data_IF_647642253185
#
_entry.id   IF_647642253185
#
_cell.length_a   1.000
_cell.length_b   1.000
_cell.length_c   1.000
_cell.angle_alpha   90.00
_cell.angle_beta   90.00
_cell.angle_gamma   90.00
#
_symmetry.space_group_name_H-M   'P 1'
#
loop_
_entity.id
_entity.type
_entity.pdbx_description
1 polymer ?
#
# COMPACT_ATOMS: atom_id res chain seq x y z
N UNK A 1 28.61 -3.74 -15.74
CA UNK A 1 27.44 -3.61 -16.10
C UNK A 1 26.86 -3.28 -15.17
N UNK A 2 25.48 -2.28 -14.64
CA UNK A 2 25.03 -1.90 -13.30
C UNK A 2 23.71 -2.77 -13.39
N UNK A 3 22.79 -3.41 -12.83
CA UNK A 3 22.05 -4.26 -12.85
C UNK A 3 21.16 -3.46 -12.62
N UNK A 4 20.04 -3.32 -13.90
CA UNK A 4 19.32 -2.08 -13.86
C UNK A 4 18.10 -1.98 -12.86
N UNK A 5 17.69 -3.96 -12.53
CA UNK A 5 16.44 -3.96 -11.12
C UNK A 5 17.17 -3.09 -9.68
N UNK A 6 18.36 -2.66 -9.65
CA UNK A 6 18.91 -2.29 -8.55
C UNK A 6 18.59 -0.73 -8.54
N UNK A 7 18.58 -0.06 -9.03
CA UNK A 7 17.97 1.25 -9.72
C UNK A 7 16.74 1.49 -8.82
N UNK A 8 16.43 2.74 -8.68
CA UNK A 8 15.21 3.72 -8.22
C UNK A 8 14.58 3.73 -9.33
N UNK A 9 13.07 4.14 -9.53
CA UNK A 9 12.45 4.41 -10.22
C UNK A 9 12.49 5.94 -11.18
N UNK A 10 12.83 6.24 -10.39
CA UNK A 10 13.29 7.96 -10.60
C UNK A 10 14.53 7.64 -11.18
N UNK A 11 15.87 7.08 -10.83
CA UNK A 11 17.18 6.91 -11.65
C UNK A 11 16.79 6.01 -13.08
N UNK A 12 16.47 5.27 -12.59
CA UNK A 12 16.09 4.19 -13.82
C UNK A 12 15.48 4.96 -14.98
N UNK A 13 14.55 5.58 -14.89
CA UNK A 13 13.68 6.72 -16.11
C UNK A 13 14.51 8.00 -16.33
N UNK A 14 15.30 8.22 -15.71
CA UNK A 14 16.34 9.13 -16.21
C UNK A 14 17.20 9.11 -17.28
N UNK A 15 17.91 7.66 -16.78
CA UNK A 15 19.04 6.95 -17.75
C UNK A 15 18.29 6.27 -19.20
N UNK A 16 16.98 6.23 -18.88
CA UNK A 16 16.12 5.73 -20.42
C UNK A 16 16.26 7.12 -21.09
N UNK A 17 15.63 8.24 -20.57
CA UNK A 17 15.19 9.47 -21.07
C UNK A 17 16.49 9.79 -21.37
N UNK A 18 17.93 10.02 -21.04
CA UNK A 18 19.25 9.92 -21.81
C UNK A 18 19.80 9.35 -22.74
N UNK A 19 18.91 8.20 -22.83
CA UNK A 19 19.45 7.15 -23.68
C UNK A 19 20.37 6.20 -23.60
N UNK A 20 20.95 6.06 -21.72
CA UNK A 20 22.34 5.31 -21.45
C UNK A 20 21.58 3.71 -20.96
N UNK A 21 20.57 3.98 -21.12
CA UNK A 21 19.65 2.48 -21.20
C UNK A 21 18.54 2.54 -21.97
N UNK A 22 17.88 1.19 -22.76
CA UNK A 22 16.63 1.22 -23.39
C UNK A 22 15.68 0.99 -22.60
N UNK A 23 14.56 1.49 -22.46
CA UNK A 23 13.56 0.15 -21.26
C UNK A 23 13.14 -1.45 -21.70
N UNK A 24 13.45 -1.52 -23.07
CA UNK A 24 14.30 -2.72 -23.34
C UNK A 24 14.90 -3.34 -22.56
N UNK A 25 16.11 -3.05 -22.07
CA UNK A 25 17.51 -3.64 -21.24
C UNK A 25 16.76 -3.20 -19.56
N UNK A 26 15.92 -2.45 -19.50
CA UNK A 26 15.05 -2.53 -18.55
C UNK A 26 14.32 -3.56 -17.67
N UNK A 27 13.66 -3.50 -18.87
CA UNK A 27 12.25 -4.55 -18.97
C UNK A 27 13.02 -6.29 -18.99
N UNK A 28 13.95 -6.60 -20.09
CA UNK A 28 14.74 -7.86 -19.43
C UNK A 28 15.40 -8.01 -18.12
N UNK A 29 16.09 -7.02 -17.80
CA UNK A 29 16.64 -7.22 -16.39
C UNK A 29 15.53 -7.22 -15.15
N UNK A 30 14.58 -6.30 -15.55
CA UNK A 30 12.99 -7.38 -14.20
C UNK A 30 12.83 -8.26 -14.72
N UNK A 31 12.60 -8.95 -15.55
CA UNK A 31 12.57 -10.00 -15.90
C UNK A 31 13.23 -11.33 -15.40
N UNK A 32 14.43 -11.03 -15.73
CA UNK A 32 15.46 -11.87 -15.31
C UNK A 32 15.32 -12.08 -13.73
N UNK A 33 15.42 -10.62 -12.73
CA UNK A 33 15.31 -10.62 -11.65
C UNK A 33 13.86 -11.47 -11.31
N UNK A 34 13.07 -11.52 -12.02
CA UNK A 34 12.05 -12.23 -11.46
C UNK A 34 12.02 -13.60 -11.58
N UNK A 35 12.27 -14.30 -12.39
CA UNK A 35 12.90 -16.01 -12.88
C UNK A 35 14.31 -15.78 -11.74
N UNK A 36 14.59 -15.59 -11.46
CA UNK A 36 15.80 -15.82 -10.46
C UNK A 36 15.13 -16.26 -9.00
N UNK A 37 14.16 -14.94 -8.83
CA UNK A 37 14.02 -14.89 -7.11
C UNK A 37 12.21 -15.51 -6.86
N UNK A 38 11.33 -15.00 -7.72
CA UNK A 38 10.26 -15.38 -7.97
C UNK A 38 9.38 -17.00 -7.30
N UNK A 39 10.45 -17.98 -7.72
CA UNK A 39 10.34 -19.17 -7.10
C UNK A 39 10.43 -19.26 -5.79
N UNK A 40 11.30 -18.56 -4.87
CA UNK A 40 11.68 -18.51 -3.78
C UNK A 40 10.20 -18.02 -3.01
N UNK A 41 9.58 -16.79 -3.70
CA UNK A 41 8.82 -16.04 -3.00
C UNK A 41 7.68 -15.41 -3.17
N UNK A 42 7.23 -16.43 -4.57
CA UNK A 42 5.55 -16.34 -4.99
C UNK A 42 5.37 -15.16 -5.18
N UNK A 43 6.13 -14.12 -5.38
CA UNK A 43 5.70 -12.65 -5.50
C UNK A 43 4.61 -12.16 -6.42
N UNK A 44 4.83 -12.56 -7.63
CA UNK A 44 4.05 -12.39 -8.67
C UNK A 44 3.64 -13.53 -9.41
N UNK A 45 2.60 -13.83 -9.60
CA UNK A 45 1.79 -14.61 -9.50
C UNK A 45 1.06 -15.30 -11.27
N UNK A 46 1.26 -14.35 -12.21
CA UNK A 46 1.12 -14.12 -13.75
C UNK A 46 2.21 -12.83 -14.02
N UNK A 47 3.05 -13.29 -15.13
CA UNK A 47 3.31 -12.43 -16.09
C UNK A 47 3.17 -12.95 -17.72
N UNK A 48 3.29 -11.96 -18.43
CA UNK A 48 3.93 -12.03 -19.89
C UNK A 48 4.70 -11.91 -20.70
N UNK A 49 5.96 -12.43 -20.72
CA UNK A 49 7.46 -11.79 -20.92
C UNK A 49 7.38 -10.93 -22.22
N UNK A 50 6.32 -11.44 -23.29
CA UNK A 50 6.38 -10.54 -24.71
C UNK A 50 5.68 -9.56 -24.67
N UNK A 51 4.59 -9.31 -23.69
CA UNK A 51 3.53 -8.50 -23.79
C UNK A 51 4.24 -7.33 -22.92
N UNK A 52 5.61 -7.31 -21.71
CA UNK A 52 6.20 -6.76 -21.15
C UNK A 52 7.53 -6.36 -21.95
N UNK A 53 7.67 -6.94 -23.07
CA UNK A 53 9.02 -6.66 -23.90
C UNK A 53 8.53 -5.50 -25.22
N UNK A 54 7.23 -6.16 -25.90
CA UNK A 54 6.41 -5.13 -26.51
C UNK A 54 6.15 -3.62 -26.32
N UNK A 55 5.90 -3.67 -24.79
CA UNK A 55 5.16 -2.13 -24.20
C UNK A 55 6.88 -1.63 -23.77
N UNK A 56 8.25 -2.25 -23.91
CA UNK A 56 9.12 -1.65 -23.71
C UNK A 56 10.08 -1.12 -25.02
N UNK A 57 9.43 -1.77 -26.21
CA UNK A 57 9.89 -1.19 -27.48
C UNK A 57 9.32 -0.20 -28.02
N UNK A 58 7.89 0.18 -27.39
CA UNK A 58 7.08 1.30 -27.69
C UNK A 58 7.77 2.35 -27.25
N UNK A 59 8.30 2.17 -25.94
CA UNK A 59 8.70 3.10 -25.04
C UNK A 59 9.94 3.93 -26.15
N UNK A 60 11.31 2.74 -26.29
CA UNK A 60 12.08 2.94 -26.73
C UNK A 60 12.06 3.39 -28.54
N UNK A 61 10.87 2.93 -29.29
CA UNK A 61 10.76 3.66 -30.19
C UNK A 61 10.09 5.05 -30.47
N UNK A 62 9.69 5.76 -29.19
CA UNK A 62 8.77 6.98 -29.03
C UNK A 62 10.06 7.81 -28.58
N UNK A 63 11.10 7.70 -28.05
CA UNK A 63 12.35 8.17 -27.62
C UNK A 63 13.23 7.98 -29.10
N UNK A 64 12.95 7.79 -30.00
CA UNK A 64 13.76 7.37 -31.24
C UNK A 64 13.36 8.27 -32.06
N UNK A 65 11.53 8.72 -32.36
CA UNK A 65 11.46 9.79 -32.60
C UNK A 65 11.30 10.96 -32.48
N UNK A 66 11.97 11.17 -31.13
CA UNK A 66 12.08 12.11 -30.76
C UNK A 66 10.78 12.71 -29.39
N UNK A 67 10.20 12.24 -29.50
CA UNK A 67 8.77 12.00 -28.13
C UNK A 67 8.54 11.80 -26.59
N UNK A 68 8.32 12.51 -25.96
CA UNK A 68 8.12 12.10 -24.69
C UNK A 68 7.53 11.28 -24.18
N UNK A 69 8.06 9.91 -23.90
CA UNK A 69 6.70 8.59 -23.32
C UNK A 69 6.07 8.93 -22.18
N UNK A 70 6.61 9.47 -20.94
CA UNK A 70 5.98 10.29 -20.19
C UNK A 70 7.39 9.86 -18.78
N UNK A 71 7.24 10.95 -17.60
CA UNK A 71 7.98 10.68 -16.60
C UNK A 71 8.65 9.82 -16.20
N UNK A 72 7.76 8.37 -16.66
CA UNK A 72 8.01 7.01 -15.73
C UNK A 72 8.35 6.13 -16.77
N UNK A 73 9.52 6.47 -17.76
CA UNK A 73 10.07 5.77 -19.03
C UNK A 73 10.71 4.76 -19.21
N UNK A 74 9.91 3.47 -19.40
CA UNK A 74 10.31 2.04 -19.40
C UNK A 74 10.17 1.67 -17.71
N UNK A 75 9.43 2.22 -16.96
CA UNK A 75 10.09 1.84 -15.20
C UNK A 75 9.15 0.22 -15.70
N UNK A 76 9.53 -0.67 -14.89
CA UNK A 76 8.91 -1.71 -14.46
C UNK A 76 7.94 -1.55 -13.20
N UNK A 77 6.35 -2.23 -13.33
CA UNK A 77 5.56 -1.72 -12.74
C UNK A 77 4.74 -2.99 -12.10
N UNK A 78 4.30 -3.26 -11.29
CA UNK A 78 3.80 -4.88 -10.63
C UNK A 78 2.29 -4.08 -10.36
N UNK A 79 0.69 -4.92 -10.93
CA UNK A 79 -0.47 -4.61 -10.36
C UNK A 79 -0.91 -5.59 -9.55
N UNK A 80 -1.36 -5.19 -8.45
CA UNK A 80 -1.99 -6.46 -7.77
C UNK A 80 -3.26 -6.69 -8.34
N UNK A 81 -3.50 -8.53 -8.06
CA UNK A 81 -4.37 -9.16 -9.02
C UNK A 81 -5.86 -8.50 -8.33
N UNK A 82 -6.09 -7.50 -7.88
CA UNK A 82 -7.63 -7.42 -7.31
C UNK A 82 -7.82 -5.75 -8.43
N UNK A 83 -6.93 -5.30 -8.79
CA UNK A 83 -7.08 -4.26 -9.55
C UNK A 83 -7.07 -4.55 -11.02
N UNK A 84 -8.19 -4.12 -12.15
CA UNK A 84 -8.03 -4.51 -13.43
C UNK A 84 -7.00 -3.77 -14.27
N UNK A 85 -6.28 -5.20 -14.69
CA UNK A 85 -5.44 -4.43 -15.85
C UNK A 85 -5.87 -5.00 -17.12
N UNK A 86 -5.65 -4.53 -18.17
CA UNK A 86 -6.59 -5.31 -19.52
C UNK A 86 -5.59 -6.28 -20.04
N UNK A 87 -6.69 -7.49 -20.24
CA UNK A 87 -6.19 -8.94 -20.68
C UNK A 87 -5.98 -9.90 -19.40
N UNK A 88 -5.86 -9.64 -18.27
CA UNK A 88 -5.43 -10.26 -16.95
C UNK A 88 -6.59 -10.47 -16.38
N UNK A 89 -6.82 -11.72 -15.55
CA UNK A 89 -7.98 -11.91 -14.79
C UNK A 89 -8.02 -10.52 -12.99
N UNK A 90 -8.54 -10.08 -12.78
CA UNK A 90 -9.31 -9.73 -11.62
C UNK A 90 -9.48 -10.55 -10.83
N UNK A 91 -8.59 -11.86 -10.67
CA UNK A 91 -8.69 -12.43 -9.99
C UNK A 91 -8.97 -12.54 -7.93
N UNK A 92 -9.12 -10.96 -7.44
CA UNK A 92 -8.56 -11.01 -6.30
C UNK A 92 -8.25 -12.02 -5.29
N UNK A 93 -7.41 -13.19 -5.91
CA UNK A 93 -6.76 -14.30 -5.10
C UNK A 93 -7.69 -15.34 -4.56
N UNK A 94 -9.00 -15.21 -5.72
CA UNK A 94 -9.91 -16.47 -5.51
C UNK A 94 -10.45 -17.40 -6.75
N UNK A 95 -11.02 -18.35 -6.56
CA UNK A 95 -11.36 -19.54 -7.76
C UNK A 95 -12.16 -18.90 -8.14
N UNK A 96 -13.36 -18.18 -7.45
CA UNK A 96 -14.67 -18.06 -8.05
C UNK A 96 -14.23 -16.61 -8.96
N UNK A 97 -13.27 -16.02 -9.71
CA UNK A 97 -12.90 -14.68 -9.95
C UNK A 97 -11.36 -14.89 -10.65
N UNK A 98 -11.15 -16.43 -10.68
CA UNK A 98 -9.95 -16.70 -11.93
C UNK A 98 -10.20 -16.50 -13.85
N UNK A 99 -11.41 -16.94 -13.24
CA UNK A 99 -11.76 -16.51 -15.62
C UNK A 99 -12.31 -14.63 -15.43
N UNK A 100 -12.36 -14.04 -14.49
CA UNK A 100 -12.81 -12.65 -14.74
C UNK A 100 -11.52 -11.42 -15.15
N UNK A 101 -11.64 -11.63 -16.66
CA UNK A 101 -10.82 -11.24 -18.00
C UNK A 101 -11.28 -9.74 -17.61
N UNK A 102 -10.81 -8.58 -17.43
CA UNK A 102 -10.47 -6.56 -16.93
C UNK A 102 -10.16 -6.70 -19.06
N UNK A 103 -11.30 -6.07 -19.53
CA UNK A 103 -11.49 -5.44 -20.94
C UNK A 103 -10.74 -4.43 -21.02
N UNK A 104 -10.42 -3.59 -19.89
CA UNK A 104 -9.21 -2.37 -19.95
C UNK A 104 -8.99 -2.38 -18.26
N UNK A 105 -7.43 -1.22 -18.33
CA UNK A 105 -7.08 -1.21 -17.29
C UNK A 105 -8.05 -0.26 -16.04
N UNK A 106 -7.49 -0.21 -14.59
CA UNK A 106 -8.16 0.39 -13.89
C UNK A 106 -7.56 2.00 -14.33
N UNK A 107 -8.03 2.79 -13.58
CA UNK A 107 -7.76 4.31 -14.04
C UNK A 107 -6.30 4.76 -13.75
N UNK A 108 -5.51 4.08 -12.17
CA UNK A 108 -4.60 4.30 -11.73
C UNK A 108 -3.27 3.48 -12.53
N UNK A 109 -3.17 2.23 -13.34
CA UNK A 109 -2.95 1.56 -14.22
C UNK A 109 -2.86 2.25 -15.06
N UNK A 110 -3.53 3.07 -16.12
CA UNK A 110 -4.06 3.43 -17.33
C UNK A 110 -3.21 4.72 -17.23
N UNK A 111 -3.31 5.43 -15.85
CA UNK A 111 -2.52 6.65 -15.63
C UNK A 111 -0.88 6.06 -15.64
N UNK A 112 -0.93 5.20 -15.07
CA UNK A 112 1.11 5.06 -15.33
C UNK A 112 1.82 3.99 -16.34
N UNK A 113 0.30 3.88 -17.31
CA UNK A 113 0.98 3.93 -18.76
C UNK A 113 1.34 4.80 -19.72
N UNK A 114 0.07 5.66 -19.32
CA UNK A 114 0.31 7.21 -20.04
C UNK A 114 1.20 7.81 -19.70
N UNK A 115 1.81 7.77 -18.52
CA UNK A 115 3.62 8.04 -18.00
C UNK A 115 4.79 7.36 -18.40
N UNK A 116 4.26 6.26 -19.43
CA UNK A 116 5.03 5.36 -19.88
C UNK A 116 5.91 4.32 -18.90
N UNK A 117 5.09 3.96 -17.96
CA UNK A 117 5.72 2.71 -17.62
C UNK A 117 5.13 1.33 -17.99
N UNK A 118 5.92 0.26 -18.10
CA UNK A 118 5.89 -1.11 -18.63
C UNK A 118 5.12 -2.03 -17.72
N UNK A 119 3.98 -2.50 -17.72
CA UNK A 119 3.35 -3.41 -16.58
C UNK A 119 4.40 -4.94 -17.06
N UNK A 120 5.08 -5.23 -15.58
CA UNK A 120 5.35 -6.21 -15.50
C UNK A 120 4.89 -7.62 -15.14
N UNK A 121 3.61 -7.46 -14.47
CA UNK A 121 2.93 -8.65 -14.24
C UNK A 121 2.11 -8.28 -12.86
N UNK A 122 1.45 -9.41 -12.35
CA UNK A 122 0.44 -9.46 -11.48
C UNK A 122 0.99 -9.94 -10.14
N UNK A 123 0.99 -9.08 -9.06
CA UNK A 123 1.30 -9.54 -8.25
C UNK A 123 0.21 -10.15 -7.09
N UNK A 124 0.57 -11.05 -6.03
CA UNK A 124 -0.43 -11.65 -5.37
C UNK A 124 -1.09 -11.11 -4.08
N UNK A 125 -2.02 -11.62 -3.61
CA UNK A 125 -3.14 -10.98 -2.40
C UNK A 125 -3.47 -11.80 -2.02
N UNK A 126 -4.13 -11.98 -0.63
CA UNK A 126 -5.13 -13.35 0.10
C UNK A 126 -6.38 -13.37 -0.65
N UNK A 127 -7.51 -14.25 -0.77
CA UNK A 127 -8.60 -14.07 -1.09
C UNK A 127 -9.09 -13.23 -0.75
N UNK A 128 -10.09 -12.49 -1.67
CA UNK A 128 -10.92 -10.94 -1.51
C UNK A 128 -10.19 -10.19 -0.46
N UNK A 129 -9.15 -10.21 -0.82
CA UNK A 129 -8.21 -9.06 0.18
C UNK A 129 -8.85 -8.73 1.10
N UNK A 130 -8.53 -9.83 2.01
CA UNK A 130 -9.18 -9.37 3.64
C UNK A 130 -7.87 -9.38 4.79
N UNK A 131 -6.73 -10.05 4.23
CA UNK A 131 -5.52 -10.56 5.46
C UNK A 131 -4.94 -9.57 5.14
N UNK A 132 -3.97 -9.31 6.59
CA UNK A 132 -2.49 -8.92 6.55
C UNK A 132 -1.60 -9.37 6.36
N UNK A 133 -1.69 -10.67 5.92
CA UNK A 133 -1.22 -11.95 5.00
C UNK A 133 -1.30 -12.36 3.57
N UNK A 134 -0.27 -12.89 3.15
CA UNK A 134 -0.56 -12.98 1.39
C UNK A 134 -0.82 -14.57 1.48
N UNK A 135 -1.42 -14.98 1.17
CA UNK A 135 -1.69 -16.90 0.75
C UNK A 135 -3.40 -16.66 0.74
N UNK A 136 -3.60 -17.61 -0.76
CA UNK A 136 -4.55 -17.96 -1.09
C UNK A 136 -4.89 -19.36 -2.22
N UNK A 137 -6.10 -20.16 -2.36
CA UNK A 137 -6.02 -21.42 -2.93
C UNK A 137 -5.92 -21.43 -4.36
N UNK A 138 -6.04 -20.24 -4.71
CA UNK A 138 -5.82 -19.75 -6.56
C UNK A 138 -4.39 -19.99 -7.21
N UNK A 139 -3.17 -19.32 -5.81
CA UNK A 139 -1.74 -18.87 -6.57
C UNK A 139 -1.00 -18.95 -5.41
N UNK A 140 -1.37 -20.09 -4.52
CA UNK A 140 -0.38 -20.45 -3.07
C UNK A 140 0.30 -19.10 -2.03
N UNK A 141 0.81 -19.25 -1.16
CA UNK A 141 1.24 -18.31 -0.49
C UNK A 141 2.82 -17.30 -1.24
N UNK A 142 2.81 -16.28 -0.76
CA UNK A 142 3.69 -15.16 -1.11
C UNK A 142 5.21 -15.66 0.16
N UNK A 143 5.69 -15.76 0.25
CA UNK A 143 6.92 -15.49 1.09
C UNK A 143 7.35 -14.08 1.44
N UNK A 144 7.99 -13.88 2.80
CA UNK A 144 8.39 -12.53 3.08
C UNK A 144 9.93 -12.64 2.95
N UNK A 145 10.35 -11.91 2.24
CA UNK A 145 12.17 -12.33 1.05
C UNK A 145 13.48 -12.10 2.37
N UNK A 146 12.77 -11.57 3.61
CA UNK A 146 13.26 -11.27 4.51
C UNK A 146 13.88 -12.34 5.46
N UNK A 147 12.69 -12.73 6.08
CA UNK A 147 12.39 -13.96 6.82
C UNK A 147 11.20 -14.75 6.88
N UNK A 148 11.21 -15.92 6.29
CA UNK A 148 9.86 -17.02 5.57
C UNK A 148 9.21 -17.10 6.27
N UNK A 149 9.83 -16.93 7.48
CA UNK A 149 8.98 -17.34 9.17
C UNK A 149 8.00 -16.56 9.53
N UNK A 150 7.73 -14.88 8.88
CA UNK A 150 7.17 -14.45 9.19
C UNK A 150 6.35 -13.75 7.94
N UNK A 151 5.39 -13.19 8.17
CA UNK A 151 4.33 -12.39 7.03
C UNK A 151 4.92 -11.55 6.10
N UNK A 152 4.87 -11.45 4.84
CA UNK A 152 4.93 -10.38 3.61
C UNK A 152 4.41 -9.16 4.08
N UNK A 153 3.46 -9.17 4.79
CA UNK A 153 1.97 -8.33 5.24
C UNK A 153 0.79 -8.82 4.06
N UNK A 154 -0.12 -7.75 4.15
CA UNK A 154 -1.17 -7.97 3.21
C UNK A 154 -1.89 -6.49 3.31
N UNK A 155 -2.70 -6.73 2.15
CA UNK A 155 -3.11 -7.91 0.96
C UNK A 155 -2.25 -7.46 0.07
N UNK A 156 -1.51 -6.28 0.26
CA UNK A 156 -0.67 -6.18 -1.11
C UNK A 156 0.55 -6.75 -1.08
N UNK A 157 0.82 -8.39 -0.64
CA UNK A 157 1.90 -8.57 0.01
C UNK A 157 2.82 -9.08 -1.13
N UNK A 158 2.39 -9.81 -1.94
CA UNK A 158 2.65 -9.62 -3.57
C UNK A 158 4.07 -8.44 -3.47
N UNK A 159 3.07 -7.30 -3.97
CA UNK A 159 3.78 -5.84 -3.98
C UNK A 159 5.06 -5.57 -3.26
N UNK A 160 4.73 -5.93 -2.25
CA UNK A 160 5.89 -5.62 -0.89
C UNK A 160 7.11 -6.53 -0.69
N UNK A 161 6.95 -7.71 -0.76
CA UNK A 161 7.97 -9.14 -1.45
C UNK A 161 8.52 -8.66 -2.51
N UNK A 162 7.74 -8.18 -3.42
CA UNK A 162 8.23 -8.07 -5.62
C UNK A 162 9.62 -7.06 -4.99
N UNK A 163 9.33 -5.66 -4.74
CA UNK A 163 10.05 -4.74 -4.57
C UNK A 163 10.98 -4.82 -3.61
N UNK A 164 10.68 -5.15 -2.44
CA UNK A 164 11.77 -5.61 -1.63
C UNK A 164 12.69 -6.16 -2.10
N UNK A 165 12.25 -7.50 -3.50
CA UNK A 165 13.62 -8.46 -3.91
C UNK A 165 13.76 -7.92 -5.24
N UNK A 166 13.40 -6.44 -5.80
CA UNK A 166 13.49 -6.08 -6.96
C UNK A 166 13.43 -6.48 -8.35
N UNK A 167 11.96 -7.15 -7.96
CA UNK A 167 11.02 -7.23 -9.27
C UNK A 167 10.00 -6.42 -9.60
N UNK A 168 10.78 -5.57 -10.39
CA UNK A 168 10.07 -3.76 -10.70
C UNK A 168 10.52 -2.90 -9.53
N UNK A 169 9.98 -1.77 -9.60
CA UNK A 169 10.58 -0.41 -9.54
C UNK A 169 9.31 -0.18 -8.40
N UNK A 170 7.84 -0.33 -8.74
CA UNK A 170 6.84 0.16 -8.67
C UNK A 170 5.68 -1.03 -8.17
N UNK A 171 5.15 -0.98 -7.13
CA UNK A 171 3.99 -2.26 -6.93
C UNK A 171 2.58 -1.51 -7.00
N UNK A 172 1.86 -1.31 -7.70
CA UNK A 172 0.28 -0.51 -7.33
C UNK A 172 -0.86 -1.69 -6.50
N UNK A 173 -1.21 -1.35 -5.51
CA UNK A 173 -2.42 -1.81 -4.73
C UNK A 173 -2.88 -0.96 -3.86
N UNK A 174 -4.14 -1.24 -3.47
CA UNK A 174 -5.00 -1.18 -2.76
C UNK A 174 -4.79 -0.97 -0.68
N UNK A 175 -5.61 0.06 -0.32
CA UNK A 175 -5.51 0.15 1.24
C UNK A 175 -6.83 0.45 1.48
N UNK A 176 -7.20 0.01 2.55
CA UNK A 176 -8.51 -0.09 3.26
C UNK A 176 -8.47 -0.52 4.57
N UNK A 177 -7.21 -0.70 5.56
CA UNK A 177 -6.93 -1.24 6.91
C UNK A 177 -5.44 -0.88 6.87
N UNK A 178 -4.73 -0.83 6.18
CA UNK A 178 -3.28 -0.68 6.12
C UNK A 178 -2.57 -1.77 4.63
N UNK A 179 -3.28 -1.46 3.81
CA UNK A 179 -2.77 -3.01 2.73
C UNK A 179 -2.25 -2.68 1.93
N UNK A 180 -1.61 -1.76 1.96
CA UNK A 180 0.08 -0.71 1.49
C UNK A 180 0.82 -0.44 2.28
N UNK A 181 0.71 -0.03 3.38
CA UNK A 181 1.26 0.29 4.51
C UNK A 181 1.90 -1.06 5.22
N UNK A 182 1.57 -1.52 6.12
CA UNK A 182 1.98 -3.17 6.40
C UNK A 182 2.40 -4.09 5.40
N UNK A 183 2.20 -3.90 3.95
CA UNK A 183 3.29 -5.10 3.55
C UNK A 183 4.90 -4.18 3.07
N UNK A 184 4.65 -2.69 3.17
CA UNK A 184 6.00 -1.79 3.27
C UNK A 184 6.29 -2.34 4.58
N UNK A 185 6.00 -2.08 5.63
CA UNK A 185 6.15 -2.43 7.05
C UNK A 185 6.60 -3.53 7.19
N UNK A 186 6.47 -4.97 6.40
CA UNK A 186 6.53 -6.25 6.77
C UNK A 186 7.76 -6.78 5.96
N UNK A 187 8.30 -5.87 4.62
CA UNK A 187 9.45 -5.99 4.03
C UNK A 187 10.46 -4.97 4.00
N UNK A 188 10.48 -4.49 4.52
CA UNK A 188 11.39 -3.03 4.67
C UNK A 188 11.42 -2.24 3.75
N UNK A 189 10.11 -1.92 2.87
CA UNK A 189 9.98 -0.94 2.12
C UNK A 189 9.20 -0.01 2.44
N UNK A 190 9.08 1.28 1.29
CA UNK A 190 8.34 2.30 1.62
C UNK A 190 6.65 2.03 1.01
N UNK A 191 5.54 2.47 1.64
CA UNK A 191 4.50 2.37 1.24
C UNK A 191 3.27 3.22 1.47
N UNK A 192 2.58 4.06 0.72
CA UNK A 192 1.96 5.21 0.57
C UNK A 192 0.23 4.61 0.59
N UNK A 193 -0.32 4.79 1.13
CA UNK A 193 -2.19 5.36 1.44
C UNK A 193 -2.44 6.79 1.07
N UNK A 194 -2.46 7.15 -0.15
CA UNK A 194 -3.27 8.50 -0.58
C UNK A 194 -4.40 9.07 0.25
N UNK A 195 -4.54 10.19 0.14
CA UNK A 195 -5.87 11.02 0.69
C UNK A 195 -7.08 10.25 -0.39
N UNK A 196 -7.85 9.30 0.21
CA UNK A 196 -9.47 9.47 -0.36
C UNK A 196 -9.75 10.54 -1.81
N UNK A 197 -9.42 9.89 -2.73
CA UNK A 197 -9.77 10.34 -4.10
C UNK A 197 -8.79 11.51 -4.63
N UNK A 198 -7.38 11.00 -4.48
CA UNK A 198 -6.32 11.27 -4.79
C UNK A 198 -6.02 10.68 -6.08
N UNK A 199 -6.08 9.34 -5.79
CA UNK A 199 -5.71 8.47 -7.10
C UNK A 199 -7.24 7.94 -7.68
N UNK A 200 -7.50 7.94 -9.02
CA UNK A 200 -8.72 7.42 -9.41
C UNK A 200 -8.64 6.20 -9.21
N UNK A 201 -9.88 5.73 -8.60
CA UNK A 201 -9.92 4.05 -8.34
C UNK A 201 -11.40 3.82 -8.82
N UNK A 202 -11.47 2.73 -9.86
CA UNK A 202 -12.10 1.51 -10.37
C UNK A 202 -11.96 0.65 -11.19
N UNK A 203 -12.92 -0.77 -11.44
CA UNK A 203 -12.79 -1.39 -11.54
C UNK A 203 -13.74 -2.06 -12.56
N UNK A 204 -13.35 -2.28 -14.21
CA UNK A 204 -14.77 -2.24 -14.62
C UNK A 204 -15.32 -4.13 -14.36
N UNK A 205 -14.74 -4.54 -14.31
CA UNK A 205 -14.69 -6.05 -14.30
C UNK A 205 -15.76 -6.74 -12.95
N UNK A 206 -15.88 -5.80 -11.86
CA UNK A 206 -16.41 -5.62 -10.96
C UNK A 206 -17.20 -5.09 -10.96
N UNK A 207 -18.52 -5.66 -9.84
CA UNK A 207 -19.47 -4.66 -9.55
C UNK A 207 -19.31 -3.89 -8.56
N UNK A 208 -19.79 -2.52 -8.04
CA UNK A 208 -20.54 -1.38 -7.63
C UNK A 208 -19.57 -1.92 -5.86
N UNK A 209 -18.57 -1.33 -5.24
CA UNK A 209 -18.26 -1.66 -3.74
C UNK A 209 -19.38 -1.28 -3.25
N UNK A 210 -19.67 -1.95 -1.77
CA UNK A 210 -20.12 -1.69 -0.85
C UNK A 210 -20.16 -0.04 -0.85
N UNK A 211 -20.79 1.00 -0.12
CA UNK A 211 -20.67 2.68 0.40
C UNK A 211 -19.96 2.58 0.93
N UNK A 212 -19.61 1.80 2.27
CA UNK A 212 -18.67 1.60 3.08
C UNK A 212 -17.00 1.46 2.96
N UNK A 213 -16.81 0.74 1.72
CA UNK A 213 -15.68 0.54 1.07
C UNK A 213 -15.13 1.45 -0.11
N UNK A 214 -16.43 2.11 -0.86
CA UNK A 214 -16.14 3.06 -1.10
C UNK A 214 -15.28 4.43 -0.59
N UNK A 215 -15.84 4.57 0.80
CA UNK A 215 -15.47 5.55 1.46
C UNK A 215 -14.27 5.85 2.25
N UNK A 216 -13.44 4.44 2.10
CA UNK A 216 -12.18 4.01 2.75
C UNK A 216 -10.95 3.36 1.52
N UNK A 217 -11.43 3.09 1.00
CA UNK A 217 -10.52 2.42 -0.18
C UNK A 217 -9.93 3.30 -0.92
N UNK A 218 -8.37 3.52 -1.04
CA UNK A 218 -7.30 4.11 -2.17
C UNK A 218 -6.31 3.09 -2.16
N UNK A 219 -6.19 3.72 -3.74
CA UNK A 219 -4.96 2.77 -4.59
C UNK A 219 -3.98 3.77 -4.22
N UNK A 220 -2.91 3.18 -4.38
CA UNK A 220 -1.47 3.85 -3.97
C UNK A 220 -0.74 2.69 -4.42
N UNK A 221 0.86 3.47 -3.78
CA UNK A 221 2.37 2.51 -4.49
C UNK A 221 2.83 2.18 -3.14
N UNK A 222 3.41 0.97 -3.66
CA UNK A 222 5.18 0.64 -2.93
C UNK A 222 6.21 1.04 -3.77
N UNK A 223 7.37 1.76 -2.88
CA UNK A 223 8.59 1.49 -3.80
C UNK A 223 9.51 1.10 -2.59
N UNK A 224 10.72 1.44 -2.99
CA UNK A 224 12.26 1.68 -2.35
C UNK A 224 12.35 2.76 -2.11
N UNK A 225 12.02 3.98 -2.69
CA UNK A 225 12.87 5.40 -2.22
C UNK A 225 10.96 6.16 -2.07
N UNK A 226 11.68 7.60 -1.62
CA UNK A 226 10.33 8.38 -1.29
C UNK A 226 10.05 9.23 -2.36
N UNK A 227 11.21 9.41 -3.55
CA UNK A 227 11.26 9.84 -4.81
C UNK A 227 10.48 9.11 -5.70
N UNK A 228 10.18 7.76 -5.62
CA UNK A 228 10.02 6.84 -6.50
C UNK A 228 7.97 7.23 -6.13
N UNK A 229 8.23 6.64 -4.84
CA UNK A 229 6.91 6.99 -4.62
C UNK A 229 5.99 8.21 -4.88
N UNK A 230 6.77 9.89 -4.78
CA UNK A 230 6.07 10.76 -5.30
C UNK A 230 6.14 10.96 -6.54
N UNK A 231 6.95 10.48 -7.52
CA UNK A 231 6.72 10.42 -8.38
C UNK A 231 5.66 9.09 -9.37
N UNK A 232 5.13 8.12 -8.73
CA UNK A 232 4.20 7.17 -9.01
C UNK A 232 2.81 7.70 -8.26
N UNK A 233 2.83 8.57 -7.59
CA UNK A 233 1.41 9.52 -7.11
C UNK A 233 1.36 10.55 -7.79
N UNK A 234 2.22 11.22 -8.43
CA UNK A 234 2.12 12.27 -9.63
C UNK A 234 1.21 11.52 -10.79
N UNK A 235 2.06 10.55 -11.08
CA UNK A 235 1.33 10.01 -12.13
C UNK A 235 -0.06 9.18 -12.28
N UNK A 236 0.21 8.51 -11.23
CA UNK A 236 -1.33 8.15 -10.95
C UNK A 236 -2.72 8.85 -10.55
N UNK A 237 -2.53 10.14 -9.70
CA UNK A 237 -3.27 11.11 -9.84
C UNK A 237 -4.10 12.08 -11.27
N UNK A 238 -3.90 11.70 -11.82
CA UNK A 238 -4.13 12.58 -12.99
C UNK A 238 -5.64 12.10 -13.50
N UNK A 239 -6.67 13.12 -14.16
CA UNK A 239 -7.93 12.59 -14.03
C UNK A 239 -8.41 11.75 -14.27
N UNK A 240 -9.53 10.89 -14.16
CA UNK A 240 -9.89 10.05 -14.76
C UNK A 240 -11.54 9.92 -14.61
N UNK A 241 -12.61 9.94 -15.38
CA UNK A 241 -13.84 10.63 -15.34
C UNK A 241 -15.23 9.08 -14.59
N UNK A 242 -14.23 8.13 -14.53
CA UNK A 242 -15.01 6.89 -14.31
C UNK A 242 -14.69 6.62 -12.41
N UNK A 243 -13.83 7.50 -11.96
CA UNK A 243 -13.92 7.68 -10.43
C UNK A 243 -14.98 8.57 -10.24
N UNK A 244 -16.18 8.68 -9.56
CA UNK A 244 -16.97 9.84 -9.01
C UNK A 244 -16.40 10.29 -7.86
N UNK A 245 -15.25 9.78 -7.12
CA UNK A 245 -14.53 10.21 -5.95
C UNK A 245 -13.26 11.36 -6.01
N UNK A 246 -12.95 11.25 -7.62
CA UNK A 246 -11.67 11.96 -7.85
C UNK A 246 -11.79 13.27 -7.43
N UNK A 247 -10.74 13.64 -6.61
CA UNK A 247 -10.86 15.27 -6.45
C UNK A 247 -9.25 15.78 -6.86
N UNK A 248 -9.21 17.02 -7.86
CA UNK A 248 -8.93 17.89 -9.01
C UNK A 248 -7.77 18.52 -7.59
N UNK A 249 -6.93 17.75 -6.43
CA UNK A 249 -6.04 18.66 -5.58
C UNK A 249 -4.82 18.91 -6.01
N UNK A 250 -3.91 19.89 -5.96
CA UNK A 250 -2.96 19.72 -6.26
C UNK A 250 -1.76 19.08 -5.59
N UNK A 251 -0.64 18.31 -6.08
CA UNK A 251 0.40 17.55 -5.44
C UNK A 251 0.79 18.59 -4.56
N UNK A 252 1.22 19.88 -4.08
CA UNK A 252 1.91 20.30 -3.69
C UNK A 252 1.30 21.49 -2.84
N UNK A 253 1.05 21.24 -1.14
CA UNK A 253 0.02 21.96 -0.72
C UNK A 253 0.75 23.42 -0.55
N UNK A 254 0.04 24.42 0.33
CA UNK A 254 1.07 25.63 0.86
C UNK A 254 1.99 25.08 1.80
N UNK A 255 2.78 26.14 1.61
CA UNK A 255 4.07 26.32 2.81
C UNK A 255 3.48 26.00 4.10
N UNK A 256 4.04 25.18 5.13
CA UNK A 256 3.72 25.40 6.51
C UNK A 256 5.17 24.99 7.24
N UNK A 257 5.30 25.19 8.71
CA UNK A 257 6.56 24.91 9.32
C UNK A 257 6.74 23.78 9.65
N UNK A 258 8.37 23.11 9.48
CA UNK A 258 8.56 22.15 9.49
C UNK A 258 7.86 21.89 11.10
N UNK A 259 7.17 21.15 11.51
CA UNK A 259 6.86 21.04 12.76
C UNK A 259 5.83 19.60 13.00
N UNK A 260 6.37 18.46 13.42
CA UNK A 260 5.47 17.10 13.88
C UNK A 260 5.33 16.83 15.41
N UNK A 261 4.06 16.62 15.34
CA UNK A 261 3.64 15.72 16.64
C UNK A 261 3.98 14.32 16.48
N UNK A 262 4.53 13.71 17.56
CA UNK A 262 4.78 11.89 17.90
C UNK A 262 4.26 11.61 18.69
N UNK A 263 3.29 10.44 18.44
CA UNK A 263 2.77 9.88 20.12
C UNK A 263 3.09 8.38 19.81
N UNK A 264 3.88 7.92 21.06
CA UNK A 264 4.45 6.68 20.80
C UNK A 264 3.08 5.73 21.15
N UNK A 265 2.48 5.88 22.12
CA UNK A 265 1.12 4.60 22.13
C UNK A 265 -0.14 5.30 21.97
N UNK A 266 -0.64 5.74 21.00
CA UNK A 266 -1.83 6.45 21.07
C UNK A 266 -2.90 5.68 21.16
N UNK A 267 -3.82 6.45 21.81
CA UNK A 267 -4.92 6.02 22.78
C UNK A 267 -4.98 4.65 23.49
N UNK A 268 -3.62 4.99 23.98
CA UNK A 268 -2.67 4.02 25.66
C UNK A 268 -3.02 2.95 25.11
N UNK A 269 -2.69 2.57 23.90
CA UNK A 269 -2.20 1.11 23.34
C UNK A 269 -1.02 0.27 23.84
N UNK A 270 -1.39 -0.97 24.05
CA UNK A 270 0.24 -2.05 24.50
C UNK A 270 1.52 -1.72 23.23
N UNK A 271 1.87 -0.74 22.85
CA UNK A 271 3.23 -1.03 22.11
C UNK A 271 4.62 -1.74 22.03
N UNK A 272 4.82 -2.74 21.05
CA UNK A 272 6.04 -3.38 21.79
C UNK A 272 7.28 -2.28 21.47
N UNK A 273 8.29 -2.67 22.34
CA UNK A 273 9.40 -1.07 23.17
C UNK A 273 10.22 -1.18 21.94
N UNK A 274 9.72 -2.27 21.17
CA UNK A 274 11.32 -1.93 19.63
C UNK A 274 10.13 -0.78 19.07
N UNK A 275 8.95 -1.46 18.51
CA UNK A 275 8.22 -0.46 17.51
C UNK A 275 8.33 1.29 18.76
N UNK A 276 8.12 1.23 19.78
CA UNK A 276 8.35 2.50 20.44
C UNK A 276 9.23 3.42 20.14
N UNK A 277 10.98 2.77 20.61
CA UNK A 277 11.93 3.08 20.72
C UNK A 277 12.26 3.59 18.94
N UNK A 278 11.47 2.78 17.65
CA UNK A 278 11.43 3.03 16.41
C UNK A 278 10.91 4.13 15.73
N UNK A 279 9.64 4.58 16.44
CA UNK A 279 9.05 6.00 16.66
C UNK A 279 10.13 7.18 17.31
N UNK A 280 10.16 7.07 18.23
CA UNK A 280 11.66 7.71 19.25
C UNK A 280 12.56 7.98 18.35
N UNK A 281 13.19 6.98 17.01
CA UNK A 281 14.20 7.22 16.80
C UNK A 281 13.93 8.30 14.83
N UNK A 282 12.99 7.87 14.49
CA UNK A 282 12.06 8.61 13.35
C UNK A 282 12.10 9.98 14.22
N UNK A 283 11.35 10.33 15.34
CA UNK A 283 11.54 11.73 15.92
C UNK A 283 12.63 12.47 15.78
N UNK A 284 13.72 11.90 16.11
CA UNK A 284 15.33 11.98 16.28
C UNK A 284 15.69 12.82 15.14
N UNK A 285 15.68 11.28 13.75
CA UNK A 285 15.80 12.19 12.30
C UNK A 285 15.16 13.29 12.06
N UNK A 286 13.54 13.43 11.98
CA UNK A 286 13.59 14.94 11.66
C UNK A 286 13.60 15.79 12.95
N UNK A 287 14.10 16.09 13.48
CA UNK A 287 14.71 16.68 14.61
C UNK A 287 15.97 17.03 14.21
N UNK A 288 16.88 16.20 13.81
CA UNK A 288 18.16 16.51 13.00
C UNK A 288 18.27 17.26 12.04
N UNK A 289 17.05 17.12 10.76
CA UNK A 289 16.84 17.61 9.80
C UNK A 289 16.38 19.25 9.68
N UNK A 290 16.30 19.46 10.99
CA UNK A 290 15.58 20.74 11.45
C UNK A 290 14.35 20.97 11.60
N UNK A 291 13.23 20.12 12.00
CA UNK A 291 11.98 20.03 12.27
C UNK A 291 11.48 19.96 13.63
N UNK A 292 10.85 20.87 13.97
CA UNK A 292 10.22 20.80 15.57
C UNK A 292 9.62 19.92 15.95
N UNK A 293 10.32 18.51 16.90
CA UNK A 293 9.13 17.26 16.89
C UNK A 293 8.68 17.91 18.64
N UNK A 294 7.62 17.36 18.72
CA UNK A 294 6.77 17.41 19.86
C UNK A 294 6.25 16.07 20.38
N UNK A 295 6.69 15.47 21.28
CA UNK A 295 5.86 13.98 22.03
C UNK A 295 4.95 14.57 22.97
N UNK A 296 3.67 14.30 21.87
CA UNK A 296 2.08 14.29 22.56
C UNK A 296 1.59 13.09 23.34
N UNK A 297 0.83 12.52 24.51
CA UNK A 297 0.73 12.09 25.16
C UNK A 297 -0.37 11.15 23.87
N UNK A 298 -1.16 11.89 23.71
CA UNK A 298 -2.46 11.05 22.30
C UNK A 298 -2.93 11.86 21.46
N UNK A 299 -3.82 11.42 20.59
CA UNK A 299 -4.28 11.95 19.06
C UNK A 299 -5.52 12.35 18.98
N UNK A 300 -6.07 12.59 18.94
CA UNK A 300 -7.57 12.92 18.51
C UNK A 300 -8.45 11.48 18.38
N UNK A 301 -9.38 11.43 18.96
CA UNK A 301 -10.16 9.74 18.67
C UNK A 301 -9.83 8.75 17.83
N UNK A 302 -8.77 8.16 18.01
CA UNK A 302 -8.52 7.03 17.20
C UNK A 302 -9.01 5.50 17.26
N UNK A 303 -9.51 5.23 18.51
CA UNK A 303 -9.84 3.76 18.96
C UNK A 303 -11.88 4.56 18.12
N UNK A 304 -12.07 5.73 18.27
CA UNK A 304 -13.42 5.72 17.05
C UNK A 304 -13.22 5.53 16.05
N UNK A 305 -12.08 6.01 15.55
CA UNK A 305 -11.73 5.93 13.97
C UNK A 305 -11.78 4.62 13.31
N UNK A 306 -10.94 3.56 14.12
CA UNK A 306 -10.62 2.70 14.10
C UNK A 306 -12.04 1.59 13.88
N UNK A 307 -13.10 1.91 15.10
CA UNK A 307 -14.50 1.38 14.98
C UNK A 307 -15.10 1.78 13.93
N UNK A 308 -15.45 3.18 13.21
CA UNK A 308 -15.93 3.20 12.36
C UNK A 308 -15.36 2.71 10.74
N UNK A 309 -14.26 2.46 10.97
CA UNK A 309 -13.41 1.56 9.97
C UNK A 309 -14.40 -0.20 10.11
N UNK A 310 -14.27 -0.19 11.03
CA UNK A 310 -14.67 -1.78 11.11
C UNK A 310 -16.02 -1.69 10.64
N UNK A 311 -17.13 -0.91 11.24
CA UNK A 311 -18.70 -0.82 10.83
C UNK A 311 -18.97 -0.17 9.51
N UNK A 312 -17.94 0.74 8.83
CA UNK A 312 -18.27 1.12 7.30
C UNK A 312 -18.22 -0.47 6.58
N UNK A 313 -16.70 -0.79 6.78
CA UNK A 313 -16.44 -2.12 6.51
C UNK A 313 -17.18 -3.07 6.39
N UNK A 314 -17.48 -3.96 7.52
CA UNK A 314 -18.08 -4.96 7.68
C UNK A 314 -20.16 -4.42 7.89
N UNK A 315 -20.58 -3.03 8.36
CA UNK A 315 -21.89 -3.13 7.91
C UNK A 315 -22.50 -2.94 6.77
N UNK A 316 -22.06 -3.01 5.59
CA UNK A 316 -22.43 -2.86 4.51
C UNK A 316 -21.78 -3.96 3.66
N UNK A 317 -22.67 -5.13 3.44
CA UNK A 317 -21.96 -6.15 2.32
C UNK A 317 -21.55 -7.23 2.92
N UNK A 318 -21.53 -7.42 4.16
CA UNK A 318 -20.76 -8.57 5.18
C UNK A 318 -21.04 -10.13 4.39
N UNK A 319 -22.90 -10.14 4.88
CA UNK A 319 -23.65 -11.18 4.46
C UNK A 319 -22.73 -12.28 2.84
N UNK A 320 -23.21 -11.39 2.08
CA UNK A 320 -22.79 -11.50 0.46
C UNK A 320 -20.85 -11.96 0.72
N UNK A 321 -20.44 -11.34 1.53
CA UNK A 321 -18.66 -11.18 1.28
C UNK A 321 -18.46 -12.63 2.49
N UNK A 322 -19.06 -12.98 3.32
CA UNK A 322 -19.42 -14.09 3.86
C UNK A 322 -19.88 -15.61 3.37
N UNK A 323 -20.75 -15.57 2.19
CA UNK A 323 -20.87 -16.24 1.21
C UNK A 323 -20.46 -16.52 0.26
N UNK A 324 -19.42 -15.50 -0.28
CA UNK A 324 -18.73 -15.78 -1.38
C UNK A 324 -17.74 -16.61 -0.45
N UNK A 325 -16.85 -15.99 0.58
CA UNK A 325 -16.01 -16.69 0.98
C UNK A 325 -15.77 -17.93 1.63
N UNK A 326 -17.38 -18.48 1.84
CA UNK A 326 -17.99 -20.12 2.20
C UNK A 326 -17.89 -20.76 1.01
N UNK A 327 -18.35 -19.98 -0.14
CA UNK A 327 -18.20 -20.58 -1.38
C UNK A 327 -16.88 -21.15 -2.52
N UNK A 328 -16.12 -20.09 -1.78
CA UNK A 328 -14.63 -19.83 -2.56
C UNK A 328 -13.85 -21.29 -1.35
N UNK A 329 -14.17 -21.15 -0.35
CA UNK A 329 -13.24 -22.27 0.59
C UNK A 329 -12.11 -21.90 0.95
N UNK A 330 -10.94 -20.60 0.84
CA UNK A 330 -9.92 -20.40 1.23
C UNK A 330 -10.22 -20.18 2.83
N UNK A 331 -8.86 -21.12 3.80
CA UNK A 331 -9.14 -20.86 4.53
C UNK A 331 -9.04 -19.56 5.72
N UNK A 332 -7.95 -18.85 5.05
CA UNK A 332 -7.61 -16.88 5.62
C UNK A 332 -9.16 -16.55 5.10
N UNK A 333 -9.65 -16.47 4.04
CA UNK A 333 -10.89 -15.62 3.92
C UNK A 333 -12.03 -16.17 5.45
N UNK A 334 -12.13 -17.49 5.39
CA UNK A 334 -13.05 -18.32 6.29
C UNK A 334 -12.90 -18.06 7.54
N UNK A 335 -11.42 -17.56 7.80
CA UNK A 335 -10.84 -17.21 9.34
C UNK A 335 -11.29 -15.47 9.61
N UNK A 336 -11.02 -14.66 8.87
CA UNK A 336 -11.70 -13.57 9.09
C UNK A 336 -12.34 -13.63 9.47
N UNK A 337 -14.00 -14.00 7.98
CA UNK A 337 -15.11 -13.90 8.09
C UNK A 337 -15.52 -14.05 9.80
N UNK A 338 -15.61 -15.64 10.12
CA UNK A 338 -15.60 -15.76 11.45
C UNK A 338 -14.93 -14.63 12.77
N UNK A 339 -13.36 -14.72 12.80
CA UNK A 339 -12.90 -13.51 13.83
C UNK A 339 -13.25 -12.37 13.38
N UNK A 340 -14.21 -11.45 12.41
CA UNK A 340 -14.85 -10.35 13.16
C UNK A 340 -16.71 -10.67 13.14
N UNK A 341 -17.01 -11.72 12.73
CA UNK A 341 -18.42 -12.19 12.76
C UNK A 341 -19.14 -11.81 14.27
N UNK A 342 -18.22 -11.94 15.84
CA UNK A 342 -18.74 -11.01 16.83
C UNK A 342 -18.54 -9.77 16.91
N UNK A 343 -17.82 -9.03 15.82
CA UNK A 343 -18.12 -7.18 16.12
C UNK A 343 -19.12 -6.95 15.13
N UNK A 344 -19.89 -7.88 14.44
CA UNK A 344 -21.43 -7.52 13.40
C UNK A 344 -22.18 -8.23 14.52
N UNK A 345 -22.17 -9.08 15.48
CA UNK A 345 -23.35 -9.31 16.44
C UNK A 345 -23.82 -7.61 16.90
N UNK A 346 -25.42 -7.89 16.91
CA UNK A 346 -26.31 -6.77 17.15
C UNK A 346 -26.01 -5.47 16.78
N UNK A 347 -24.84 -5.07 15.62
CA UNK A 347 -25.20 -4.20 15.12
C UNK A 347 -26.24 -3.71 14.57
N UNK A 348 -26.61 -1.84 14.80
CA UNK A 348 -28.18 -1.68 14.34
C UNK A 348 -28.17 -1.67 12.98
N UNK A 349 -29.25 -2.05 12.27
CA UNK A 349 -29.85 -1.99 10.75
C UNK A 349 -29.02 -0.34 10.14
N UNK A 350 -28.93 0.70 11.19
CA UNK A 350 -27.99 2.01 10.47
C UNK A 350 -27.14 2.12 11.02
N UNK A 351 -26.26 1.29 10.74
CA UNK A 351 -24.91 1.74 11.42
C UNK A 351 -23.95 2.12 10.19
N UNK A 352 -23.71 1.82 9.35
CA UNK A 352 -23.19 2.84 7.96
C UNK A 352 -23.62 3.74 8.24
N UNK A 353 -24.97 4.50 8.20
CA UNK A 353 -25.48 6.33 8.19
C UNK A 353 -24.51 6.60 9.53
N UNK A 354 -25.17 6.07 10.81
CA UNK A 354 -24.34 6.58 12.05
C UNK A 354 -23.08 6.62 11.69
N UNK A 355 -22.15 5.60 10.99
CA UNK A 355 -20.67 6.11 11.17
C UNK A 355 -20.03 6.99 10.18
N UNK A 356 -20.94 6.75 8.96
CA UNK A 356 -20.90 8.21 8.45
C UNK A 356 -20.87 9.18 8.97
N UNK A 357 -21.80 9.78 9.88
CA UNK A 357 -21.92 10.64 10.39
C UNK A 357 -21.21 10.88 11.46
N UNK A 358 -20.73 10.07 12.35
CA UNK A 358 -19.51 9.88 12.99
C UNK A 358 -18.31 10.25 12.78
N UNK A 359 -17.91 9.65 11.43
CA UNK A 359 -16.91 10.04 10.70
C UNK A 359 -16.44 11.49 10.24
N UNK A 360 -17.54 12.17 10.11
CA UNK A 360 -17.33 13.62 9.42
C UNK A 360 -17.06 14.08 10.70
N UNK A 361 -17.41 14.00 12.29
CA UNK A 361 -17.03 14.21 13.53
C UNK A 361 -15.74 14.49 13.65
N UNK A 362 -15.17 13.04 13.42
CA UNK A 362 -13.58 12.90 13.46
C UNK A 362 -13.04 13.53 12.62
N UNK A 363 -13.42 13.06 11.29
CA UNK A 363 -12.94 13.95 10.40
C UNK A 363 -12.39 15.87 10.78
N UNK A 364 -13.61 16.28 11.33
CA UNK A 364 -12.96 17.80 11.73
C UNK A 364 -12.19 17.87 13.04
N UNK A 365 -12.09 16.65 14.01
CA UNK A 365 -11.29 17.16 14.78
C UNK A 365 -10.08 16.85 14.72
N UNK A 366 -9.82 15.51 13.90
CA UNK A 366 -8.01 15.63 12.89
C UNK A 366 -8.06 16.74 11.99
N UNK A 367 -8.75 17.12 11.26
CA UNK A 367 -8.20 18.56 10.20
C UNK A 367 -7.78 19.42 11.23
N UNK A 368 -8.46 19.90 12.64
CA UNK A 368 -8.43 20.84 13.68
C UNK A 368 -6.90 20.42 14.33
N UNK A 369 -6.76 19.22 14.85
CA UNK A 369 -5.33 18.64 15.20
C UNK A 369 -3.69 19.28 13.61
N UNK A 370 -4.23 18.56 12.69
CA UNK A 370 -3.19 19.06 11.53
C UNK A 370 -2.74 20.30 11.28
N UNK A 371 -3.95 21.35 11.92
CA UNK A 371 -3.86 23.02 12.02
C UNK A 371 -2.28 23.34 12.77
N UNK A 372 -2.32 22.73 13.66
CA UNK A 372 -1.36 23.12 14.63
C UNK A 372 -0.05 21.80 14.78
N UNK A 373 -0.05 20.77 14.18
CA UNK A 373 0.91 19.68 13.75
C UNK A 373 0.58 19.00 12.65
N UNK A 374 1.00 20.12 11.58
CA UNK A 374 1.39 19.55 10.03
C UNK A 374 1.67 18.24 9.66
N UNK A 375 1.98 17.58 10.04
CA UNK A 375 2.50 15.62 10.45
C UNK A 375 2.70 15.08 11.76
N UNK A 376 2.07 14.05 11.41
CA UNK A 376 2.48 13.22 12.40
C UNK A 376 3.42 12.11 12.81
N UNK A 377 3.48 11.69 13.32
CA UNK A 377 4.50 10.48 13.31
C UNK A 377 3.35 9.57 14.47
N UNK A 378 3.12 8.37 14.05
CA UNK A 378 2.33 6.76 14.84
C UNK A 378 3.53 5.61 14.12
N UNK A 379 2.96 4.82 15.21
CA UNK A 379 3.66 3.41 15.36
C UNK A 379 3.11 2.68 13.61
N UNK A 380 3.21 2.04 12.75
CA UNK A 380 2.44 1.67 12.20
C UNK A 380 1.65 0.17 12.01
N UNK A 381 1.77 -0.61 13.08
CA UNK A 381 1.24 -1.40 13.57
C UNK A 381 1.78 -1.80 15.59
N UNK A 382 0.82 -2.07 16.32
CA UNK A 382 1.35 -2.68 17.40
C UNK A 382 2.74 -2.91 17.88
N UNK A 383 3.11 -3.90 16.91
CA UNK A 383 4.23 -5.30 17.15
C UNK A 383 4.80 -5.22 16.26
N UNK A 384 5.71 -5.94 15.89
CA UNK A 384 6.54 -6.10 15.21
C UNK A 384 5.70 -7.00 14.16
N UNK A 385 6.36 -7.29 12.77
CA UNK A 385 5.90 -8.59 11.63
C UNK A 385 5.13 -9.51 12.09
N UNK A 386 4.39 -10.02 12.22
CA UNK A 386 3.88 -11.13 12.91
C UNK A 386 4.17 -12.53 12.39
N UNK A 387 4.09 -13.78 12.63
CA UNK A 387 4.48 -14.74 12.48
C UNK A 387 3.55 -15.39 11.33
N UNK A 388 4.09 -15.72 10.33
CA UNK A 388 3.49 -16.22 8.66
C UNK A 388 2.07 -16.74 9.13
N UNK A 389 1.14 -16.66 8.67
CA UNK A 389 -0.26 -17.26 9.35
C UNK A 389 -0.92 -17.05 10.66
N UNK A 390 -0.24 -16.27 11.69
CA UNK A 390 -0.95 -15.93 13.32
C UNK A 390 -2.31 -16.15 13.27
N UNK A 391 -2.87 -15.52 12.24
CA UNK A 391 -4.38 -15.09 12.23
C UNK A 391 -5.23 -16.55 11.84
N UNK A 392 -4.49 -17.65 12.16
CA UNK A 392 -5.33 -19.01 11.77
C UNK A 392 -4.91 -19.95 12.78
N UNK A 393 -4.18 -19.46 13.65
CA UNK A 393 -4.15 -20.57 14.90
C UNK A 393 -5.17 -20.05 16.04
N UNK A 394 -6.35 -19.19 15.52
CA UNK A 394 -7.39 -18.98 16.28
C UNK A 394 -7.67 -17.92 16.45
N UNK A 395 -8.90 -17.73 17.27
CA UNK A 395 -9.61 -16.62 17.53
C UNK A 395 -8.34 -15.15 18.70
N UNK A 396 -8.35 -16.05 19.41
CA UNK A 396 -7.18 -14.72 19.96
C UNK A 396 -5.86 -14.45 18.97
N UNK A 397 -5.51 -15.09 18.51
CA UNK A 397 -4.38 -14.61 17.46
C UNK A 397 -5.02 -13.64 16.63
N UNK A 398 -6.37 -14.28 16.55
CA UNK A 398 -7.01 -13.11 15.17
C UNK A 398 -6.99 -11.95 15.53
N UNK A 399 -7.50 -11.79 16.75
CA UNK A 399 -8.02 -10.73 17.86
C UNK A 399 -6.76 -9.86 17.67
N UNK A 400 -5.69 -10.47 18.05
CA UNK A 400 -4.28 -9.62 18.43
C UNK A 400 -4.14 -9.28 17.36
N UNK A 401 -4.09 -9.61 15.99
CA UNK A 401 -3.31 -9.10 14.95
C UNK A 401 -3.96 -7.90 14.24
N UNK A 402 -5.89 -8.54 14.15
CA UNK A 402 -7.15 -7.34 13.99
C UNK A 402 -6.66 -5.63 15.11
N UNK A 403 -6.37 -6.08 16.64
CA UNK A 403 -6.41 -4.83 16.97
C UNK A 403 -5.03 -3.96 17.27
N UNK A 404 -3.53 -4.66 16.84
CA UNK A 404 -2.62 -4.13 16.53
C UNK A 404 -2.47 -3.66 15.11
N UNK A 405 -3.26 -3.93 14.28
CA UNK A 405 -3.67 -3.12 12.88
C UNK A 405 -4.62 -1.89 13.33
N UNK A 406 -5.27 -1.12 14.40
CA UNK A 406 -6.19 -0.34 14.83
C UNK A 406 -5.62 1.18 14.24
N UNK A 407 -4.14 1.66 14.85
CA UNK A 407 -3.60 2.78 14.21
C UNK A 407 -4.32 3.00 12.76
N UNK A 408 -3.38 1.90 11.60
CA UNK A 408 -3.77 1.72 10.31
C UNK A 408 -5.50 1.84 9.66
N UNK A 409 -6.24 1.16 10.09
CA UNK A 409 -7.76 1.23 10.12
C UNK A 409 -7.95 2.55 10.49
N UNK A 410 -8.01 3.00 11.65
CA UNK A 410 -8.22 4.26 11.91
C UNK A 410 -7.69 5.51 10.71
N UNK A 411 -6.63 5.50 10.24
CA UNK A 411 -6.13 6.18 8.83
C UNK A 411 -7.19 6.22 7.76
N UNK A 412 -7.25 4.77 7.55
CA UNK A 412 -8.78 4.62 6.50
C UNK A 412 -9.60 5.07 6.63
N UNK A 413 -10.13 4.92 7.92
CA UNK A 413 -11.88 5.64 8.06
C UNK A 413 -11.81 7.32 8.01
N UNK A 414 -10.64 7.51 8.26
CA UNK A 414 -10.84 9.17 8.14
C UNK A 414 -10.42 10.03 6.45
N UNK A 415 -10.24 8.99 5.72
CA UNK A 415 -9.36 8.58 4.44
C UNK A 415 -8.15 9.86 4.68
N UNK A 416 -6.77 9.95 5.56
CA UNK A 416 -5.97 10.41 5.59
C UNK A 416 -5.04 9.93 4.47
N UNK A 417 -4.14 10.57 3.95
CA UNK A 417 -2.83 10.56 3.70
C UNK A 417 -1.78 9.64 4.62
N UNK A 418 -0.70 8.56 4.73
CA UNK A 418 -0.25 7.77 5.30
C UNK A 418 0.96 7.20 4.48
N UNK A 419 1.98 7.59 5.25
CA UNK A 419 3.17 7.22 4.43
C UNK A 419 3.84 5.76 5.55
N UNK A 420 4.02 4.92 5.32
CA UNK A 420 4.94 4.01 5.83
C UNK A 420 6.66 4.03 5.49
N UNK A 421 7.45 4.70 6.43
CA UNK A 421 9.00 4.82 6.55
C UNK A 421 9.19 3.44 6.59
N UNK A 422 9.84 2.45 6.44
CA UNK A 422 10.85 1.43 6.86
C UNK A 422 12.43 2.23 7.30
N UNK A 423 12.62 2.23 8.51
CA UNK A 423 13.77 2.84 9.20
C UNK A 423 15.25 1.41 9.83
N UNK A 424 14.80 0.63 9.76
CA UNK A 424 16.27 0.09 10.18
C UNK A 424 15.41 -1.77 10.48
N UNK A 425 16.42 -2.58 10.60
CA UNK A 425 15.94 -3.80 10.80
C UNK A 425 16.41 -4.22 12.00
N UNK A 426 15.71 -5.15 13.00
CA UNK A 426 15.88 -5.89 14.40
C UNK A 426 15.95 -7.04 14.01
N UNK A 427 17.07 -7.35 14.16
CA UNK A 427 17.29 -9.06 13.25
C UNK A 427 17.81 -8.99 11.44
N UNK A 428 16.89 -9.95 11.66
CA UNK A 428 15.90 -10.25 9.86
C UNK A 428 14.37 -8.75 10.16
N UNK A 429 14.02 -8.86 10.78
CA UNK A 429 12.88 -8.02 10.89
C UNK A 429 12.83 -6.58 10.45
N UNK A 430 12.29 -6.27 9.85
CA UNK A 430 12.01 -4.81 9.38
C UNK A 430 11.08 -3.97 10.61
N UNK A 431 11.57 -3.03 10.87
CA UNK A 431 10.87 -2.06 11.26
C UNK A 431 10.83 -0.43 11.23
N UNK A 432 9.34 0.28 11.07
CA UNK A 432 9.12 1.63 10.58
C UNK A 432 8.40 2.30 10.82
N UNK A 433 8.21 3.42 10.36
CA UNK A 433 7.24 4.61 11.32
C UNK A 433 6.00 4.56 10.54
N UNK A 434 4.65 5.29 10.84
CA UNK A 434 3.21 5.40 9.65
C UNK A 434 3.73 7.23 9.95
N UNK A 435 3.81 8.01 8.88
CA UNK A 435 3.74 9.08 8.90
C UNK A 435 2.43 9.91 8.05
N UNK A 436 1.42 10.94 8.98
CA UNK A 436 0.50 11.01 8.72
C UNK A 436 0.37 12.66 8.58
N UNK A 437 -0.53 13.36 7.39
CA UNK A 437 -0.59 14.62 7.12
C UNK A 437 -2.32 14.53 6.80
N UNK A 438 -2.59 15.98 6.77
CA UNK A 438 -4.04 16.44 6.54
C UNK A 438 -4.05 15.83 4.85
N UNK A 439 -5.41 15.96 4.88
CA UNK A 439 -6.46 15.61 3.50
C UNK A 439 -5.22 16.24 2.30
N UNK A 440 -4.69 15.41 1.79
CA UNK A 440 -4.32 16.06 0.42
C UNK A 440 -3.08 16.66 0.55
N UNK A 441 -2.10 16.23 1.45
CA UNK A 441 -1.02 16.83 1.98
C UNK A 441 0.11 15.40 2.04
N UNK A 442 0.14 14.58 1.32
CA UNK A 442 1.12 13.80 0.49
C UNK A 442 2.25 14.71 0.54
N UNK A 443 1.99 15.78 -0.04
CA UNK A 443 3.99 16.53 0.45
C UNK A 443 4.89 16.40 1.21
N UNK A 444 3.55 16.63 2.68
CA UNK A 444 4.09 16.67 3.79
C UNK A 444 4.65 15.48 4.27
N UNK A 445 4.37 14.44 3.78
CA UNK A 445 4.30 12.99 4.58
C UNK A 445 5.43 12.74 3.68
N UNK A 446 5.88 13.33 2.43
CA UNK A 446 7.14 12.44 1.38
C UNK A 446 8.36 13.47 2.36
N UNK A 447 7.91 14.73 2.22
CA UNK A 447 8.97 15.73 2.84
C UNK A 447 9.65 15.09 4.37
N UNK A 448 8.43 14.28 5.00
CA UNK A 448 9.51 14.17 6.66
C UNK A 448 9.52 12.61 5.89
N UNK A 449 9.00 11.90 4.96
CA UNK A 449 9.51 10.56 4.92
C UNK A 449 10.75 10.69 4.02
N UNK A 450 11.16 11.64 3.62
CA UNK A 450 12.89 12.21 2.30
C UNK A 450 13.86 12.08 4.10
N UNK A 451 13.37 12.99 4.84
CA UNK A 451 13.86 13.35 6.01
C UNK A 451 14.71 11.82 6.79
N UNK A 452 13.52 11.05 6.94
CA UNK A 452 13.56 9.93 7.99
C UNK A 452 14.19 8.98 7.14
N UNK A 453 14.13 9.17 5.55
CA UNK A 453 15.22 8.04 4.54
C UNK A 453 16.44 8.55 4.65
N UNK A 454 16.99 9.90 4.79
CA UNK A 454 17.80 10.05 4.54
C UNK A 454 19.64 9.83 5.33
N UNK A 455 18.45 9.59 6.64
CA UNK A 455 19.24 8.97 7.89
C UNK A 455 19.69 7.50 7.74
N UNK A 456 19.35 6.68 7.07
CA UNK A 456 19.65 5.01 6.59
C UNK A 456 18.25 4.48 6.57
N UNK A 457 18.01 3.46 5.83
CA UNK A 457 17.53 2.67 5.53
C UNK A 457 17.37 1.45 4.89
N UNK A 458 16.92 -0.30 5.72
CA UNK A 458 17.54 -1.21 5.34
C UNK A 458 17.70 -1.32 3.93
N UNK A 459 18.64 -2.11 3.69
CA UNK A 459 18.82 -2.19 2.16
C UNK A 459 18.56 -3.27 1.32
N UNK A 460 18.04 -2.76 -0.03
CA UNK A 460 16.70 -2.88 -0.96
C UNK A 460 17.36 -2.58 -2.45
N UNK A 461 17.27 -3.67 -3.07
CA UNK A 461 16.85 -4.93 -3.41
C UNK A 461 17.69 -6.08 -2.51
N UNK A 462 17.22 -7.41 -1.82
CA UNK A 462 18.01 -8.11 -1.20
C UNK A 462 17.46 -9.45 -2.15
N UNK A 463 18.46 -10.61 -2.04
CA UNK A 463 17.57 -11.65 -2.37
C UNK A 463 16.63 -12.35 -0.80
N UNK A 464 16.18 -12.94 -1.55
CA UNK A 464 15.45 -13.58 -0.55
C UNK A 464 15.67 -14.99 -0.39
#
# INVERSE_FOLDING_TARGET
MTELFRLSATELAQLIHSRKASAREAAQSALQRLDAVNPRINAIVEHRPDEVLKQADRIDETLARGEDPGPLAGVPVTVKINTDQAGFATSNGTRLQRDLIARCNSPAVENLVKAGAVLLGRSNAPAFALRWFTSNLLYGATRNPRDSSRTPGGSTGGGGAGIASGIGQLAVGTDIGGSLRYPAYACGVHGLRPTLGRVPAYNASSPERAIGQQMMSATGPIARTIDDLRAAIAAMSAPDPRDPWWVPAPLEGPPVPLRAAMCLRPAGMAIAEEVVATVLDAGRRLADAGWTVEQIEDTPPLHDAAEVQAQLWLGDGFAQQADAAARDGDPGALATIAGVRSKMAGLPADVVARSLIRRTTLIREWRLFFTKHPVLLLPVSTELPFPDNLDLEGDADYQRVWNAQSIMRAMSALGLPALTVSTKLIGSVPVGVQIVASHFREDLCFLAGKAIEAAGVPASPIDP
#
